data_IF_129968145335
#
_entry.id   IF_129968145335
#
_cell.length_a   1.000
_cell.length_b   1.000
_cell.length_c   1.000
_cell.angle_alpha   90.00
_cell.angle_beta   90.00
_cell.angle_gamma   90.00
#
_symmetry.space_group_name_H-M   'P 1'
#
loop_
_entity.id
_entity.type
_entity.pdbx_description
1 polymer ?
#
# COMPACT_ATOMS: atom_id res chain seq x y z
N UNK A 1 -21.20 -14.28 33.00
CA UNK A 1 -20.69 -12.83 33.36
C UNK A 1 -21.27 -11.90 33.01
N UNK A 2 -21.83 -11.05 33.15
CA UNK A 2 -22.38 -9.59 32.26
C UNK A 2 -21.07 -8.71 31.51
N UNK A 3 -21.43 -8.44 30.39
CA UNK A 3 -20.38 -7.73 29.90
C UNK A 3 -20.27 -6.32 30.51
N UNK A 4 -18.78 -5.44 30.58
CA UNK A 4 -18.67 -4.91 31.75
C UNK A 4 -19.50 -3.29 30.60
N UNK A 5 -19.55 -2.28 31.40
CA UNK A 5 -20.11 -1.46 31.32
C UNK A 5 -18.80 -0.45 30.08
N UNK A 6 -19.58 -0.02 29.11
CA UNK A 6 -18.63 -0.36 27.97
C UNK A 6 -17.18 1.18 28.22
N UNK A 7 -17.90 2.54 29.12
CA UNK A 7 -17.15 3.06 29.35
C UNK A 7 -16.15 2.73 30.09
N UNK A 8 -16.36 2.36 30.93
CA UNK A 8 -15.42 1.48 31.89
C UNK A 8 -14.35 0.44 31.37
N UNK A 9 -14.68 -0.43 30.18
CA UNK A 9 -13.84 -1.29 28.92
C UNK A 9 -12.71 -0.33 28.20
N UNK A 10 -13.43 0.80 28.10
CA UNK A 10 -12.74 1.86 27.18
C UNK A 10 -11.33 2.66 27.93
N UNK A 11 -12.10 2.50 29.36
CA UNK A 11 -10.34 3.01 30.16
C UNK A 11 -9.67 2.38 30.64
N UNK A 12 -10.06 0.70 30.27
CA UNK A 12 -9.38 -0.39 30.90
C UNK A 12 -8.60 -0.77 29.67
N UNK A 13 -8.77 -0.77 28.73
CA UNK A 13 -7.78 -0.68 27.00
C UNK A 13 -6.62 0.12 27.15
N UNK A 14 -6.63 1.79 27.87
CA UNK A 14 -5.46 2.52 27.45
C UNK A 14 -4.96 2.46 29.09
N UNK A 15 -5.37 2.55 29.99
CA UNK A 15 -4.68 2.75 31.52
C UNK A 15 -3.11 1.91 31.75
N UNK A 16 -3.64 1.11 30.87
CA UNK A 16 -1.23 0.06 30.85
C UNK A 16 -0.53 1.44 29.74
N UNK A 17 -1.26 2.35 28.65
CA UNK A 17 -0.52 2.68 28.15
C UNK A 17 0.68 3.86 28.51
N UNK A 18 1.86 4.42 28.48
CA UNK A 18 2.66 5.45 28.71
C UNK A 18 1.67 6.64 28.56
N UNK A 19 2.17 7.68 29.70
CA UNK A 19 0.95 8.90 29.43
C UNK A 19 0.90 9.65 28.20
N UNK A 20 1.78 9.58 27.09
CA UNK A 20 2.01 10.15 26.08
C UNK A 20 1.14 9.65 25.00
N UNK A 21 1.02 7.69 25.06
CA UNK A 21 0.07 7.41 24.47
C UNK A 21 -0.97 6.94 24.80
N UNK A 22 -1.09 7.17 26.03
CA UNK A 22 -2.82 7.22 26.88
C UNK A 22 -3.53 8.29 26.28
N UNK A 23 -2.73 9.47 26.53
CA UNK A 23 -3.69 10.54 26.04
C UNK A 23 -4.24 10.57 24.82
N UNK A 24 -3.34 9.89 23.26
CA UNK A 24 -3.44 9.68 22.44
C UNK A 24 -4.50 8.79 22.34
N UNK A 25 -4.70 8.01 22.75
CA UNK A 25 -5.55 6.69 22.34
C UNK A 25 -6.40 7.25 22.96
N UNK A 26 -6.74 7.82 24.02
CA UNK A 26 -8.08 7.92 24.35
C UNK A 26 -9.19 8.78 23.60
N UNK A 27 -8.52 9.27 22.28
CA UNK A 27 -9.45 10.36 21.49
C UNK A 27 -9.44 9.49 20.05
N UNK A 28 -9.43 8.11 20.05
CA UNK A 28 -9.23 7.20 18.98
C UNK A 28 -10.31 6.03 19.70
N UNK A 29 -10.95 5.99 20.81
CA UNK A 29 -12.02 5.00 21.43
C UNK A 29 -13.41 5.85 21.63
N UNK A 30 -14.61 5.38 21.34
CA UNK A 30 -15.41 6.01 22.19
C UNK A 30 -16.72 5.17 22.18
N UNK A 31 -17.71 5.55 22.82
CA UNK A 31 -18.79 4.22 23.12
C UNK A 31 -19.71 5.62 22.23
N UNK A 32 -20.16 4.46 20.96
CA UNK A 32 -21.14 5.34 20.20
C UNK A 32 -22.69 5.50 21.25
N UNK A 33 -22.67 6.81 20.89
CA UNK A 33 -24.55 6.94 21.57
C UNK A 33 -25.15 7.08 19.95
N UNK A 34 -26.38 6.68 20.19
CA UNK A 34 -27.44 6.55 18.73
C UNK A 34 -27.87 8.08 18.62
N UNK A 35 -28.37 8.76 19.72
CA UNK A 35 -28.80 10.17 19.82
C UNK A 35 -27.53 10.70 19.74
N UNK A 36 -26.52 11.29 20.25
CA UNK A 36 -25.40 12.27 20.15
C UNK A 36 -24.20 11.61 19.70
N UNK A 37 -23.69 11.34 18.74
CA UNK A 37 -22.50 10.47 17.99
C UNK A 37 -21.32 11.37 18.57
N UNK A 38 -20.44 10.24 19.26
CA UNK A 38 -18.97 11.37 19.75
C UNK A 38 -18.13 11.63 18.61
N UNK A 39 -17.63 12.91 18.59
CA UNK A 39 -16.75 12.95 17.51
C UNK A 39 -15.41 11.91 18.18
N UNK A 40 -14.77 11.80 17.17
CA UNK A 40 -13.64 10.54 17.61
C UNK A 40 -12.44 11.60 16.51
N UNK A 41 -11.29 11.19 16.77
CA UNK A 41 -10.41 11.22 16.15
C UNK A 41 -9.76 10.26 14.86
N UNK A 42 -9.72 10.65 14.37
CA UNK A 42 -8.88 9.96 12.99
C UNK A 42 -8.40 10.37 12.07
N UNK A 43 -7.51 9.57 10.96
CA UNK A 43 -6.77 9.97 10.57
C UNK A 43 -5.51 10.69 10.44
N UNK A 44 -5.03 10.67 11.59
CA UNK A 44 -3.71 11.02 12.64
C UNK A 44 -2.71 9.49 12.35
N UNK A 45 -1.69 10.24 12.70
CA UNK A 45 -0.68 9.49 12.25
C UNK A 45 -0.10 8.16 13.59
N UNK A 46 0.01 7.09 13.06
CA UNK A 46 -0.08 5.25 14.30
C UNK A 46 0.79 6.38 14.95
N UNK A 47 0.79 5.28 16.53
CA UNK A 47 1.99 5.97 17.71
C UNK A 47 3.05 4.23 17.39
N UNK A 48 4.41 4.86 17.45
CA UNK A 48 5.19 3.56 17.16
C UNK A 48 5.10 2.52 18.03
N UNK A 49 5.07 1.56 17.80
CA UNK A 49 5.27 0.03 18.20
C UNK A 49 4.14 -0.13 19.47
N UNK A 50 3.19 0.21 18.39
CA UNK A 50 1.97 -0.02 19.04
C UNK A 50 0.87 -1.40 18.22
N UNK A 51 1.80 -2.06 17.21
CA UNK A 51 1.25 -2.81 16.51
C UNK A 51 -0.38 -3.01 15.83
N UNK A 52 0.28 -1.72 14.91
CA UNK A 52 -1.21 -1.12 14.05
C UNK A 52 -1.74 -1.93 12.88
N UNK A 53 -2.72 -1.95 12.43
CA UNK A 53 -3.35 -2.53 11.72
C UNK A 53 -3.22 -1.82 9.90
N UNK A 54 -2.19 -0.92 10.17
CA UNK A 54 -2.52 -0.22 8.83
C UNK A 54 -1.39 -0.18 7.88
N UNK A 55 -1.94 -0.39 6.73
CA UNK A 55 -1.12 -0.42 5.55
C UNK A 55 -0.07 0.90 5.09
N UNK A 56 0.25 1.39 3.68
CA UNK A 56 0.86 2.08 3.24
C UNK A 56 0.01 2.60 2.05
N UNK A 57 0.69 3.90 1.09
CA UNK A 57 0.15 4.39 0.42
C UNK A 57 0.62 3.61 -0.75
N UNK A 58 1.53 2.98 -0.73
CA UNK A 58 1.39 1.94 -2.16
C UNK A 58 0.55 0.65 -2.03
N UNK A 59 0.16 0.43 -0.72
CA UNK A 59 -1.11 -0.62 -0.41
C UNK A 59 -2.26 -0.12 -1.25
N UNK A 60 -2.47 1.23 -0.86
CA UNK A 60 -4.11 1.74 -1.09
C UNK A 60 -3.79 2.12 -2.90
N UNK A 61 -2.70 2.25 -3.67
CA UNK A 61 -2.84 2.50 -4.58
C UNK A 61 -2.47 1.37 -5.12
N UNK A 62 -1.58 0.38 -5.10
CA UNK A 62 -1.32 -0.69 -5.91
C UNK A 62 -2.26 -1.66 -6.02
N UNK A 63 -2.54 -1.96 -3.93
CA UNK A 63 -2.75 -3.33 -3.84
C UNK A 63 -4.47 -3.32 -3.95
N UNK A 64 -4.93 -1.96 -3.60
CA UNK A 64 -6.33 -1.96 -3.66
C UNK A 64 -7.07 -1.44 -5.04
N UNK A 65 -6.91 -0.18 -5.37
CA UNK A 65 -7.23 0.63 -6.60
C UNK A 65 -7.10 0.31 -7.74
N UNK A 66 -5.85 0.05 -8.52
CA UNK A 66 -5.09 0.09 -9.63
C UNK A 66 -5.04 -1.62 -9.97
N UNK A 67 -4.12 -2.03 -8.95
CA UNK A 67 -4.03 -3.57 -9.01
C UNK A 67 -5.29 -4.18 -9.68
N UNK A 68 -6.37 -4.34 -9.13
CA UNK A 68 -7.33 -5.18 -9.97
C UNK A 68 -8.00 -5.18 -11.61
N UNK A 69 -7.25 -4.01 -12.28
CA UNK A 69 -6.88 -3.61 -13.60
C UNK A 69 -6.53 -5.30 -14.19
N UNK A 70 -7.30 -5.62 -14.92
CA UNK A 70 -6.48 -6.95 -15.66
C UNK A 70 -5.37 -6.74 -17.24
N UNK A 71 -5.69 -5.59 -17.78
CA UNK A 71 -4.98 -5.71 -18.84
C UNK A 71 -4.04 -4.50 -18.96
N UNK A 72 -3.50 -4.39 -17.84
CA UNK A 72 -1.99 -3.30 -18.06
C UNK A 72 -1.32 -4.01 -16.55
N UNK A 73 0.08 -3.65 -17.73
CA UNK A 73 0.68 -4.16 -16.45
C UNK A 73 1.36 -3.58 -15.53
N UNK A 74 1.23 -3.68 -14.16
CA UNK A 74 1.74 -3.56 -12.86
C UNK A 74 2.94 -3.06 -12.94
N UNK A 75 4.22 -2.70 -13.08
CA UNK A 75 5.64 -2.48 -12.49
C UNK A 75 5.68 -1.74 -11.31
N UNK A 76 5.82 -2.98 -10.11
CA UNK A 76 6.34 -2.09 -8.96
C UNK A 76 7.67 -1.74 -8.94
N UNK A 77 8.12 -0.34 -8.78
CA UNK A 77 9.04 0.33 -8.75
C UNK A 77 10.05 0.33 -7.32
N UNK A 78 10.74 -0.51 -6.91
CA UNK A 78 11.15 -0.79 -6.03
C UNK A 78 11.88 -1.91 -5.68
N UNK A 79 12.65 -2.21 -4.37
CA UNK A 79 13.08 -3.65 -4.04
C UNK A 79 12.23 -4.78 -3.52
N UNK A 80 12.20 -6.03 -4.01
CA UNK A 80 11.13 -7.05 -4.50
C UNK A 80 9.88 -7.03 -3.26
N UNK A 81 10.30 -6.83 -2.12
CA UNK A 81 9.36 -6.95 -0.74
C UNK A 81 7.93 -6.59 -1.09
N UNK A 82 7.66 -5.13 -1.28
CA UNK A 82 6.69 -4.73 -1.52
C UNK A 82 5.71 -5.45 -2.62
N UNK A 83 6.25 -6.31 -4.09
CA UNK A 83 5.57 -6.77 -5.23
C UNK A 83 5.47 -8.08 -4.61
N UNK A 84 6.63 -8.72 -4.37
CA UNK A 84 6.27 -9.94 -3.67
C UNK A 84 4.66 -10.50 -2.19
N UNK A 85 5.07 -9.54 -1.43
CA UNK A 85 3.82 -9.35 -0.25
C UNK A 85 2.52 -8.56 -0.74
N UNK A 86 2.28 -8.06 -1.79
CA UNK A 86 1.21 -7.69 -2.27
C UNK A 86 0.60 -8.39 -3.59
N UNK A 87 1.35 -9.61 -3.94
CA UNK A 87 1.16 -10.91 -4.81
C UNK A 87 0.06 -11.59 -4.75
N UNK A 88 -1.57 -12.08 -4.83
CA UNK A 88 -2.66 -12.22 -4.83
C UNK A 88 -3.03 -12.23 -3.42
N UNK A 89 -2.84 -11.10 -2.63
CA UNK A 89 -3.05 -11.23 -1.01
C UNK A 89 -4.44 -10.85 -0.93
N UNK A 90 -4.88 -10.00 -1.83
CA UNK A 90 -6.31 -9.64 -1.58
C UNK A 90 -7.02 -10.49 -2.97
N UNK A 91 -8.60 -11.08 -2.76
CA UNK A 91 -8.66 -11.60 -4.06
C UNK A 91 -9.76 -10.89 -4.83
N UNK A 92 -9.18 -10.17 -5.84
CA UNK A 92 -9.69 -9.31 -6.47
C UNK A 92 -10.18 -9.96 -8.11
N UNK A 93 -11.28 -11.36 -8.31
CA UNK A 93 -11.36 -12.13 -8.93
C UNK A 93 -11.96 -10.83 -10.06
N UNK A 94 -11.99 -12.05 -11.46
CA UNK A 94 -12.20 -11.08 -12.27
C UNK A 94 -12.53 -12.39 -13.47
N UNK A 95 -13.55 -12.06 -14.14
CA UNK A 95 -14.06 -13.09 -15.54
C UNK A 95 -13.27 -12.18 -16.97
N UNK A 96 -11.95 -12.99 -17.14
CA UNK A 96 -11.24 -12.29 -18.24
C UNK A 96 -11.81 -13.41 -19.55
N UNK A 97 -12.28 -12.76 -20.77
CA UNK A 97 -12.71 -13.58 -21.63
C UNK A 97 -11.21 -14.33 -22.14
N UNK A 98 -11.66 -15.64 -22.76
CA UNK A 98 -10.23 -16.37 -23.14
C UNK A 98 -9.66 -15.33 -24.70
N UNK A 99 -8.63 -15.28 -24.25
CA UNK A 99 -7.95 -14.76 -25.57
C UNK A 99 -7.56 -13.06 -24.94
N UNK A 100 -8.18 -12.77 -24.10
CA UNK A 100 -8.26 -11.45 -23.43
C UNK A 100 -6.44 -11.22 -22.62
N UNK A 101 -6.20 -10.37 -22.32
CA UNK A 101 -4.55 -10.47 -21.33
C UNK A 101 -5.20 -10.41 -19.94
N UNK A 102 -4.69 -10.39 -19.00
CA UNK A 102 -4.87 -11.02 -17.79
C UNK A 102 -3.46 -11.01 -17.18
N UNK A 103 -3.34 -10.23 -16.51
CA UNK A 103 -1.95 -9.96 -15.36
C UNK A 103 -2.42 -9.98 -14.15
N UNK A 104 -3.44 -9.90 -13.41
CA UNK A 104 -3.57 -9.93 -12.30
C UNK A 104 -2.96 -10.83 -11.08
N UNK A 105 -2.65 -12.14 -11.64
CA UNK A 105 -1.78 -13.24 -10.94
C UNK A 105 -0.51 -13.09 -11.10
N UNK A 106 0.12 -12.00 -11.63
CA UNK A 106 1.97 -11.56 -11.91
C UNK A 106 2.19 -10.71 -10.89
N UNK A 107 3.26 -10.73 -10.29
CA UNK A 107 4.08 -9.61 -9.98
C UNK A 107 4.97 -9.03 -10.99
N UNK A 108 5.11 -7.33 -11.13
CA UNK A 108 6.25 -7.05 -11.78
C UNK A 108 6.85 -6.49 -10.66
N UNK A 109 8.33 -6.18 -11.06
CA UNK A 109 8.87 -5.32 -10.24
C UNK A 109 10.10 -5.12 -10.50
N UNK A 110 11.19 -3.48 -10.67
CA UNK A 110 12.36 -3.60 -11.21
C UNK A 110 13.31 -4.70 -10.32
N UNK A 111 12.82 -4.50 -9.06
CA UNK A 111 13.69 -5.92 -8.09
C UNK A 111 14.95 -4.97 -7.88
N UNK A 112 15.43 -3.66 -7.33
CA UNK A 112 15.77 -2.62 -6.98
C UNK A 112 16.96 -3.26 -5.90
N UNK A 113 18.24 -3.19 -6.84
CA UNK A 113 19.40 -3.33 -5.51
C UNK A 113 20.01 -2.39 -5.19
N UNK A 114 21.18 -2.63 -4.25
CA UNK A 114 21.99 -1.58 -3.83
C UNK A 114 22.74 -1.19 -4.79
N UNK A 115 22.73 -1.48 -6.06
CA UNK A 115 22.94 -0.36 -7.07
C UNK A 115 21.83 0.60 -7.45
N UNK A 116 20.62 0.41 -7.97
CA UNK A 116 20.32 1.43 -8.27
C UNK A 116 19.48 2.42 -6.86
N UNK A 117 19.68 1.68 -5.40
CA UNK A 117 19.82 2.95 -4.14
C UNK A 117 21.08 3.84 -4.02
N UNK A 118 22.16 3.42 -4.99
CA UNK A 118 23.30 4.19 -4.75
C UNK A 118 23.48 5.06 -6.20
N UNK A 119 22.85 4.77 -7.30
CA UNK A 119 22.90 5.20 -9.04
C UNK A 119 21.47 5.34 -8.95
N UNK A 120 20.51 5.40 -8.50
CA UNK A 120 19.10 5.57 -9.16
C UNK A 120 18.81 4.70 -10.08
N UNK A 121 17.72 4.27 -9.41
CA UNK A 121 16.41 3.64 -10.94
C UNK A 121 16.13 3.72 -11.91
N UNK A 122 16.12 5.07 -12.14
CA UNK A 122 15.46 5.44 -13.80
C UNK A 122 15.95 4.70 -14.97
N UNK A 123 16.63 4.06 -15.31
CA UNK A 123 17.60 3.64 -16.41
C UNK A 123 16.97 1.77 -16.42
N UNK A 124 16.82 1.40 -14.78
CA UNK A 124 16.18 0.30 -14.56
C UNK A 124 14.61 0.10 -15.12
N UNK A 125 14.24 1.16 -14.60
CA UNK A 125 12.61 1.35 -14.62
C UNK A 125 12.40 1.64 -16.16
N UNK A 126 13.17 2.32 -17.34
CA UNK A 126 12.92 2.65 -18.10
C UNK A 126 12.91 1.16 -19.57
N UNK A 127 14.04 0.19 -18.78
CA UNK A 127 14.30 -1.30 -19.41
C UNK A 127 13.18 -2.40 -19.07
N UNK A 128 12.96 -1.94 -17.78
CA UNK A 128 11.64 -2.94 -17.68
C UNK A 128 10.62 -2.65 -18.33
N UNK A 129 10.28 -1.19 -18.38
CA UNK A 129 8.96 -1.04 -19.14
C UNK A 129 9.14 -1.30 -20.72
N UNK A 130 10.15 -1.33 -21.28
CA UNK A 130 10.30 -1.72 -22.51
C UNK A 130 10.24 -3.30 -22.60
N UNK A 131 10.90 -4.18 -21.73
CA UNK A 131 10.88 -5.32 -21.46
C UNK A 131 9.53 -6.05 -21.28
N UNK A 132 8.69 -5.59 -20.31
CA UNK A 132 7.02 -5.46 -20.19
C UNK A 132 5.98 -5.36 -21.81
N UNK A 133 6.75 -4.43 -22.30
CA UNK A 133 5.89 -4.22 -23.52
C UNK A 133 6.46 -4.84 -24.44
N UNK A 134 7.52 -5.46 -24.69
CA UNK A 134 8.08 -6.55 -26.12
C UNK A 134 7.76 -7.69 -25.52
N UNK A 135 7.49 -8.29 -24.57
CA UNK A 135 7.28 -9.66 -24.08
C UNK A 135 5.72 -9.64 -24.11
N UNK A 136 5.20 -8.84 -23.59
CA UNK A 136 3.18 -8.98 -22.73
C UNK A 136 2.53 -7.92 -23.71
N UNK A 137 3.13 -6.71 -24.46
CA UNK A 137 2.27 -6.01 -25.37
C UNK A 137 1.15 -5.69 -24.42
N UNK A 138 1.42 -4.89 -23.55
CA UNK A 138 -0.25 -4.38 -22.29
C UNK A 138 -0.93 -3.54 -22.75
N UNK A 139 -2.15 -3.22 -22.24
CA UNK A 139 -3.01 -1.54 -22.93
C UNK A 139 -2.42 -0.79 -22.80
N UNK A 140 -1.92 -0.77 -21.05
CA UNK A 140 -0.96 0.33 -20.21
C UNK A 140 0.19 -0.50 -19.43
N UNK A 141 0.95 0.55 -19.26
CA UNK A 141 1.60 0.18 -17.93
C UNK A 141 1.90 1.21 -16.88
N UNK A 142 1.12 0.58 -15.64
CA UNK A 142 1.22 1.35 -14.54
C UNK A 142 2.84 1.56 -13.90
N UNK A 143 3.27 2.35 -13.28
CA UNK A 143 4.54 2.28 -12.51
C UNK A 143 4.16 2.34 -10.92
N UNK A 144 4.31 2.17 -10.09
CA UNK A 144 4.31 2.59 -8.87
C UNK A 144 5.38 2.13 -7.65
N UNK A 145 5.89 3.46 -7.54
CA UNK A 145 6.74 3.96 -6.20
C UNK A 145 6.92 3.49 -4.98
N UNK A 146 7.80 2.21 -4.78
CA UNK A 146 7.95 2.64 -3.47
C UNK A 146 9.16 3.14 -2.57
N UNK A 147 9.21 3.23 -1.29
CA UNK A 147 10.11 3.94 -0.25
C UNK A 147 10.93 4.28 -0.91
N UNK A 148 11.66 3.62 -1.58
CA UNK A 148 12.97 4.63 -1.65
C UNK A 148 13.24 5.52 -3.32
N UNK A 149 12.03 4.81 -4.13
CA UNK A 149 12.12 5.99 -5.13
C UNK A 149 12.09 7.56 -4.67
N UNK A 150 11.15 7.43 -4.20
CA UNK A 150 11.40 9.48 -3.52
C UNK A 150 12.11 9.59 -2.32
N UNK A 151 12.90 8.56 -2.07
CA UNK A 151 14.01 8.75 -1.00
C UNK A 151 15.49 9.74 -2.04
N UNK A 152 15.89 8.71 -3.25
CA UNK A 152 16.57 8.82 -4.08
C UNK A 152 16.87 10.04 -4.83
N UNK A 153 14.96 10.21 -5.54
CA UNK A 153 14.94 11.47 -6.41
C UNK A 153 14.42 10.93 -7.48
N UNK A 154 14.52 9.59 -7.80
CA UNK A 154 14.25 9.37 -8.86
C UNK A 154 12.94 10.09 -9.67
N UNK A 155 13.15 10.68 -10.92
CA UNK A 155 11.99 11.27 -11.53
C UNK A 155 11.35 10.23 -12.50
N UNK A 156 10.41 9.41 -12.09
CA UNK A 156 9.14 8.28 -12.90
C UNK A 156 8.79 8.70 -13.97
N UNK A 157 8.41 10.06 -13.60
CA UNK A 157 7.29 11.00 -14.36
C UNK A 157 8.07 11.30 -15.61
N UNK A 158 9.18 11.60 -15.67
CA UNK A 158 9.98 11.77 -16.86
C UNK A 158 10.37 10.51 -17.81
N UNK A 159 11.11 9.61 -16.69
CA UNK A 159 10.85 8.54 -17.46
C UNK A 159 9.97 7.92 -18.11
N UNK A 160 8.27 7.64 -17.68
CA UNK A 160 7.17 7.28 -17.84
C UNK A 160 6.87 8.59 -19.27
N UNK A 161 7.28 9.34 -19.45
CA UNK A 161 6.97 10.65 -20.75
C UNK A 161 7.74 10.07 -21.84
N UNK A 162 8.98 9.34 -21.64
CA UNK A 162 10.65 8.83 -22.70
C UNK A 162 9.61 7.76 -23.13
N UNK A 163 9.41 6.76 -22.78
CA UNK A 163 8.67 5.72 -22.64
C UNK A 163 7.06 5.64 -23.22
#
# INVERSE_FOLDING_TARGET
MGSPEPNQLVRNLVQNYPPRLLRKRSRHIKVNDPIEVPKIEANSRTSPGIITQRGCCYAGCKGVVLGPITDIVHIVHGPVGCSYYAWMTRRNQADVPEGDQNFLNYAFTTDMTENEIIFGGEKKLAKAIQEAYDLFHPKAIAVFSTCPVGLIGDDVHAVARQM
#
